data_IF_663925306265
#
_entry.id   IF_663925306265
#
_cell.length_a   1.000
_cell.length_b   1.000
_cell.length_c   1.000
_cell.angle_alpha   90.00
_cell.angle_beta   90.00
_cell.angle_gamma   90.00
#
_symmetry.space_group_name_H-M   'P 1'
#
loop_
_entity.id
_entity.type
_entity.pdbx_description
1 polymer ?
#
# COMPACT_ATOMS: atom_id res chain seq x y z
N UNK A 1 23.11 7.62 -3.20
CA UNK A 1 21.84 7.66 -1.94
C UNK A 1 21.33 8.81 -1.78
N UNK A 2 20.84 9.66 -2.12
CA UNK A 2 20.68 11.16 -1.80
C UNK A 2 19.87 11.07 -0.46
N UNK A 3 20.43 12.50 0.27
CA UNK A 3 19.49 12.50 1.54
C UNK A 3 17.87 12.73 1.65
N UNK A 4 16.99 12.76 -0.01
CA UNK A 4 15.67 12.77 0.12
C UNK A 4 15.40 11.31 0.44
N UNK A 5 16.52 10.44 -0.47
CA UNK A 5 16.04 8.96 -0.36
C UNK A 5 15.61 8.87 0.88
N UNK A 6 16.76 8.53 2.22
CA UNK A 6 16.55 8.56 3.38
C UNK A 6 15.38 8.42 3.89
N UNK A 7 14.85 9.77 3.79
CA UNK A 7 13.75 10.55 4.35
C UNK A 7 12.40 9.91 3.94
N UNK A 8 11.57 9.47 2.72
CA UNK A 8 10.65 8.77 2.09
C UNK A 8 11.09 7.12 2.57
N UNK A 9 12.11 6.44 2.71
CA UNK A 9 12.42 4.79 2.89
C UNK A 9 12.19 4.98 4.60
N UNK A 10 12.33 6.21 5.56
CA UNK A 10 12.11 6.01 6.63
C UNK A 10 10.86 6.59 7.26
N UNK A 11 10.19 7.43 6.62
CA UNK A 11 8.43 7.41 6.62
C UNK A 11 7.57 6.08 5.98
N UNK A 12 8.20 5.55 4.99
CA UNK A 12 7.63 3.72 4.41
C UNK A 12 8.00 3.07 5.22
N UNK A 13 8.46 3.21 6.58
CA UNK A 13 8.77 2.04 7.41
C UNK A 13 8.43 2.03 9.04
N UNK A 14 7.92 3.69 8.97
CA UNK A 14 7.04 3.97 10.28
C UNK A 14 5.67 3.51 9.93
N UNK A 15 5.08 3.97 8.26
CA UNK A 15 3.77 3.28 7.84
C UNK A 15 3.68 2.01 8.03
N UNK A 16 4.90 0.66 7.98
CA UNK A 16 4.66 -0.34 7.92
C UNK A 16 5.16 -0.55 9.40
N UNK A 17 5.59 0.04 10.38
CA UNK A 17 5.54 -0.30 11.27
C UNK A 17 4.37 -0.35 12.27
N UNK A 18 3.27 1.13 11.63
CA UNK A 18 2.09 1.20 12.59
C UNK A 18 1.49 0.12 12.22
N UNK A 19 1.40 -0.12 10.50
CA UNK A 19 -0.04 -1.16 10.27
C UNK A 19 0.48 -2.13 10.77
N UNK A 20 2.21 -2.75 11.12
CA UNK A 20 2.58 -4.35 12.18
C UNK A 20 1.80 -4.04 13.63
N UNK A 21 1.78 -3.08 14.35
CA UNK A 21 0.79 -2.85 15.10
C UNK A 21 -0.13 -3.05 15.04
N UNK A 22 -0.58 -2.45 14.52
CA UNK A 22 -1.95 -2.26 14.58
C UNK A 22 -2.75 -4.05 13.95
N UNK A 23 -1.61 -4.88 13.59
CA UNK A 23 -1.72 -6.06 13.09
C UNK A 23 -1.95 -6.97 14.18
N UNK A 24 -0.76 -6.94 14.81
CA UNK A 24 -0.82 -7.23 16.31
C UNK A 24 -2.04 -6.69 17.25
N UNK A 25 -2.50 -6.03 17.30
CA UNK A 25 -3.41 -5.08 18.48
C UNK A 25 -4.95 -6.24 17.85
N UNK A 26 -5.13 -6.46 16.32
CA UNK A 26 -6.32 -7.19 15.93
C UNK A 26 -6.42 -8.53 16.59
N UNK A 27 -5.04 -9.10 16.04
CA UNK A 27 -4.67 -10.67 16.08
C UNK A 27 -4.90 -10.90 18.16
N UNK A 28 -4.36 -9.69 19.00
CA UNK A 28 -5.14 -9.92 20.10
C UNK A 28 -6.61 -9.66 20.36
N UNK A 29 -6.74 -8.68 19.91
CA UNK A 29 -8.84 -8.36 19.80
C UNK A 29 -9.73 -9.10 19.13
N UNK A 30 -9.11 -10.09 18.12
CA UNK A 30 -9.85 -11.23 17.62
C UNK A 30 -9.65 -12.66 18.75
N UNK A 31 -8.49 -13.01 19.11
CA UNK A 31 -8.62 -13.99 20.03
C UNK A 31 -9.01 -13.58 21.35
N UNK A 32 -9.24 -12.52 22.50
CA UNK A 32 -9.91 -11.70 23.21
C UNK A 32 -11.31 -11.93 22.79
N UNK A 33 -11.90 -11.90 21.63
CA UNK A 33 -13.53 -11.93 21.43
C UNK A 33 -13.65 -13.40 20.96
N UNK A 34 -12.74 -14.10 20.66
CA UNK A 34 -12.99 -15.86 20.56
C UNK A 34 -12.89 -16.15 21.58
N UNK A 35 -12.04 -15.96 22.56
CA UNK A 35 -12.11 -16.33 24.05
C UNK A 35 -13.78 -15.85 24.95
N UNK A 36 -13.79 -14.73 24.52
CA UNK A 36 -15.30 -14.34 25.43
C UNK A 36 -16.60 -14.86 24.82
N UNK A 37 -16.09 -15.07 23.27
CA UNK A 37 -17.73 -16.09 22.79
C UNK A 37 -18.12 -17.64 23.60
N UNK A 38 -16.71 -18.06 23.94
CA UNK A 38 -16.59 -19.33 23.76
C UNK A 38 -17.02 -19.41 25.99
N UNK A 39 -16.17 -18.38 26.55
CA UNK A 39 -16.57 -18.40 27.90
C UNK A 39 -17.50 -17.41 28.48
N UNK A 40 -17.80 -16.25 28.14
CA UNK A 40 -19.21 -16.05 28.28
C UNK A 40 -20.32 -15.71 27.50
N UNK A 41 -20.40 -16.35 26.37
CA UNK A 41 -21.43 -16.43 25.43
C UNK A 41 -22.23 -15.06 25.23
N UNK A 42 -21.58 -13.79 25.28
CA UNK A 42 -21.87 -12.78 24.74
C UNK A 42 -21.47 -12.40 23.27
N UNK A 43 -21.70 -12.36 22.71
CA UNK A 43 -20.99 -11.83 20.65
C UNK A 43 -21.41 -10.50 20.84
N UNK A 44 -19.83 -9.93 20.80
CA UNK A 44 -19.43 -8.93 20.70
C UNK A 44 -19.69 -8.74 19.18
N UNK A 45 -20.91 -8.17 18.44
CA UNK A 45 -20.69 -7.52 17.40
C UNK A 45 -20.11 -6.53 17.07
N UNK A 46 -19.40 -6.06 17.96
CA UNK A 46 -18.54 -4.47 17.66
C UNK A 46 -16.98 -5.32 16.80
N UNK A 47 -16.59 -6.80 17.74
CA UNK A 47 -15.07 -6.89 17.10
C UNK A 47 -15.36 -7.08 15.80
N UNK A 48 -16.46 -7.14 15.00
CA UNK A 48 -15.75 -7.91 13.35
C UNK A 48 -16.09 -6.77 12.97
N UNK A 49 -16.32 -5.80 12.84
CA UNK A 49 -16.37 -4.08 12.62
C UNK A 49 -15.08 -3.65 12.57
N UNK A 50 -14.59 -3.93 14.27
CA UNK A 50 -12.90 -3.35 14.27
C UNK A 50 -12.24 -4.22 13.62
N UNK A 51 -12.51 -5.60 12.96
CA UNK A 51 -11.29 -6.41 12.60
C UNK A 51 -11.50 -6.14 11.05
N UNK A 52 -12.42 -5.68 10.05
CA UNK A 52 -12.81 -5.27 9.21
C UNK A 52 -11.82 -4.07 8.46
N UNK A 53 -12.09 -2.66 9.79
CA UNK A 53 -11.57 -1.69 9.57
C UNK A 53 -9.98 -1.81 9.41
N UNK A 54 -9.36 -2.41 10.51
CA UNK A 54 -8.33 -2.61 11.17
C UNK A 54 -7.34 -3.15 9.67
N UNK A 55 -7.87 -3.98 9.12
CA UNK A 55 -7.43 -4.58 8.07
C UNK A 55 -7.20 -3.93 6.89
N UNK A 56 -8.11 -3.17 6.51
CA UNK A 56 -8.06 -1.64 5.72
C UNK A 56 -6.94 -1.30 5.89
N UNK A 57 -6.18 -0.89 7.01
CA UNK A 57 -5.54 0.18 7.61
C UNK A 57 -4.31 -0.42 7.41
N UNK A 58 -3.94 -1.69 7.87
CA UNK A 58 -2.95 -2.92 7.46
C UNK A 58 -2.32 -2.94 6.33
N UNK A 59 -3.84 -3.36 5.20
CA UNK A 59 -3.32 -3.07 4.05
C UNK A 59 -2.98 -2.14 3.12
N UNK A 60 -3.53 -1.35 3.38
CA UNK A 60 -2.93 0.22 2.78
C UNK A 60 -2.00 0.40 3.11
N UNK A 61 -1.42 0.92 4.31
CA UNK A 61 -0.15 1.42 5.07
C UNK A 61 1.05 0.26 4.40
N UNK A 62 0.54 -0.70 4.27
CA UNK A 62 1.78 -1.81 4.48
C UNK A 62 2.24 -1.75 2.71
N UNK A 63 1.32 -1.57 1.99
CA UNK A 63 1.20 -1.17 0.46
C UNK A 63 2.51 -1.36 0.04
N UNK A 64 3.19 -0.02 0.22
CA UNK A 64 4.32 0.98 -0.26
C UNK A 64 5.97 0.30 0.08
N UNK A 65 5.27 -0.13 1.60
CA UNK A 65 7.04 -1.10 2.23
C UNK A 65 6.73 -2.24 1.09
N UNK A 66 5.95 -3.28 0.71
CA UNK A 66 5.66 -4.61 0.39
C UNK A 66 6.13 -3.93 -1.50
N UNK A 67 5.45 -3.50 -2.03
CA UNK A 67 6.13 -2.65 -3.05
C UNK A 67 7.84 -2.68 -3.40
N UNK A 68 7.69 -1.99 -2.65
CA UNK A 68 9.80 -1.46 -2.37
C UNK A 68 10.31 -2.90 -2.05
N UNK A 69 9.78 -3.79 -1.48
CA UNK A 69 10.39 -5.00 -1.29
C UNK A 69 10.42 -5.73 -2.40
N UNK A 70 9.09 -6.22 -3.12
CA UNK A 70 8.91 -7.20 -4.42
C UNK A 70 9.14 -6.70 -5.31
N UNK A 71 9.24 -5.20 -5.87
CA UNK A 71 8.92 -4.61 -7.29
C UNK A 71 10.38 -5.06 -7.37
N UNK A 72 11.41 -5.32 -7.16
CA UNK A 72 12.58 -5.92 -7.82
C UNK A 72 12.39 -7.73 -8.12
N UNK A 73 11.64 -8.12 -7.04
CA UNK A 73 11.87 -9.96 -6.87
C UNK A 73 10.91 -10.57 -8.08
N UNK A 74 9.55 -9.60 -8.23
CA UNK A 74 8.38 -10.06 -8.92
C UNK A 74 8.47 -9.79 -10.54
N UNK A 75 9.66 -8.97 -10.98
CA UNK A 75 10.09 -8.87 -12.49
C UNK A 75 11.07 -9.97 -12.67
N UNK A 76 11.62 -10.05 -11.89
CA UNK A 76 12.77 -11.12 -12.25
C UNK A 76 12.41 -12.14 -12.18
N UNK A 77 11.67 -12.98 -11.70
CA UNK A 77 10.96 -13.96 -11.99
C UNK A 77 10.61 -14.27 -13.47
N UNK A 78 10.30 -13.37 -14.01
CA UNK A 78 9.77 -13.61 -15.50
C UNK A 78 11.01 -12.97 -16.18
N UNK A 79 11.70 -12.52 -16.10
CA UNK A 79 12.84 -11.82 -16.94
C UNK A 79 13.90 -13.09 -16.93
N UNK A 80 14.05 -14.09 -15.99
CA UNK A 80 14.88 -14.89 -16.13
C UNK A 80 14.70 -15.87 -17.25
N UNK A 81 13.41 -15.73 -17.86
CA UNK A 81 13.13 -16.20 -19.11
C UNK A 81 13.52 -15.18 -20.09
N UNK A 82 13.67 -14.41 -20.55
CA UNK A 82 13.91 -13.20 -21.15
C UNK A 82 14.96 -13.54 -21.13
N UNK A 83 15.97 -12.10 -22.91
CA UNK A 83 17.19 -12.02 -23.08
C UNK A 83 17.40 -10.30 -22.58
N UNK A 84 18.22 -10.07 -22.23
CA UNK A 84 18.25 -8.76 -21.44
C UNK A 84 17.59 -7.90 -21.81
N UNK A 85 17.64 -7.07 -23.23
CA UNK A 85 17.20 -5.88 -24.25
C UNK A 85 15.63 -6.58 -23.82
N UNK A 86 14.74 -7.48 -23.96
CA UNK A 86 13.04 -7.28 -23.24
C UNK A 86 12.80 -7.49 -22.11
N UNK A 87 14.02 -7.62 -21.13
CA UNK A 87 14.30 -7.85 -19.75
C UNK A 87 13.68 -6.50 -19.20
N UNK A 88 14.63 -4.96 -19.84
CA UNK A 88 15.23 -4.29 -19.34
C UNK A 88 13.04 -3.20 -19.62
N UNK A 89 12.85 -3.25 -20.97
CA UNK A 89 11.53 -2.53 -21.72
C UNK A 89 10.13 -3.54 -20.60
N UNK A 90 10.10 -4.72 -20.31
CA UNK A 90 9.41 -5.14 -19.80
C UNK A 90 8.98 -3.96 -18.40
N UNK A 91 10.11 -4.24 -17.83
CA UNK A 91 10.55 -3.71 -16.06
C UNK A 91 9.75 -1.76 -16.30
N UNK A 92 10.60 -1.31 -17.87
CA UNK A 92 10.18 0.12 -17.85
C UNK A 92 8.52 0.11 -17.73
N UNK A 93 7.93 -0.55 -19.05
CA UNK A 93 6.84 -0.68 -18.68
C UNK A 93 6.11 -1.10 -17.73
N UNK A 94 6.40 -2.00 -16.98
CA UNK A 94 5.37 -2.40 -15.90
C UNK A 94 5.74 -1.32 -14.54
N UNK A 95 7.13 -0.03 -15.07
CA UNK A 95 6.88 1.12 -13.82
C UNK A 95 6.03 1.64 -14.28
N UNK A 96 5.44 2.34 -15.43
CA UNK A 96 5.54 3.16 -16.53
C UNK A 96 3.19 3.13 -15.88
N UNK A 97 3.04 1.51 -15.99
CA UNK A 97 1.94 1.19 -15.77
C UNK A 97 1.64 1.51 -14.28
N UNK A 98 2.37 0.72 -13.70
CA UNK A 98 2.22 1.32 -12.05
C UNK A 98 1.77 2.97 -11.85
N UNK A 99 2.96 4.09 -12.21
CA UNK A 99 2.91 5.10 -12.14
C UNK A 99 0.97 5.67 -12.37
N UNK A 100 0.70 5.01 -13.39
CA UNK A 100 -0.44 5.51 -14.19
C UNK A 100 -1.74 5.26 -13.14
N UNK A 101 -1.87 3.65 -12.68
CA UNK A 101 -2.63 3.35 -12.18
C UNK A 101 -2.48 3.97 -10.67
N UNK A 102 -1.66 3.94 -9.99
CA UNK A 102 -0.93 4.75 -8.31
C UNK A 102 -2.13 6.32 -8.80
N UNK A 103 -1.74 7.22 -9.87
CA UNK A 103 -2.17 8.42 -9.70
C UNK A 103 -3.57 8.48 -9.66
N UNK A 104 -4.18 7.34 -11.22
CA UNK A 104 -5.55 7.28 -11.41
C UNK A 104 -6.28 7.32 -9.90
N UNK A 105 -6.25 6.13 -9.40
CA UNK A 105 -6.35 5.34 -7.78
C UNK A 105 -6.07 6.64 -7.19
N UNK A 106 -5.43 7.42 -6.74
CA UNK A 106 -4.92 8.84 -5.87
C UNK A 106 -6.13 9.73 -6.09
N UNK A 107 -6.22 10.04 -7.59
CA UNK A 107 -7.02 10.82 -7.91
C UNK A 107 -9.09 10.32 -7.89
N UNK A 108 -9.16 9.31 -7.76
CA UNK A 108 -10.04 8.45 -8.03
C UNK A 108 -10.94 8.63 -6.64
N UNK A 109 -10.14 8.07 -5.48
CA UNK A 109 -10.32 8.35 -4.06
C UNK A 109 -10.00 9.37 -3.45
N UNK A 110 -9.07 10.28 -3.89
CA UNK A 110 -9.55 11.87 -3.41
C UNK A 110 -10.76 12.36 -3.51
N UNK A 111 -11.18 11.78 -5.08
CA UNK A 111 -12.66 12.70 -5.27
C UNK A 111 -13.96 12.12 -4.47
N UNK A 112 -13.70 10.65 -4.15
CA UNK A 112 -14.38 9.64 -3.62
C UNK A 112 -14.62 9.96 -1.87
N UNK A 113 -13.42 10.17 -1.37
CA UNK A 113 -13.19 11.22 -0.19
C UNK A 113 -14.04 12.52 -0.38
N UNK A 114 -14.20 13.61 -1.16
CA UNK A 114 -14.61 14.43 -1.20
C UNK A 114 -15.98 14.62 -1.07
N UNK A 115 -16.42 13.90 -1.82
CA UNK A 115 -17.90 13.08 -1.80
C UNK A 115 -18.42 12.77 -0.95
N UNK A 116 -17.66 11.60 -0.67
CA UNK A 116 -18.25 11.12 0.69
C UNK A 116 -18.34 12.29 2.02
N UNK A 117 -17.38 13.19 1.77
CA UNK A 117 -17.25 14.43 3.34
C UNK A 117 -18.71 14.76 2.86
N UNK A 118 -19.04 15.24 1.81
CA UNK A 118 -20.11 16.18 1.42
C UNK A 118 -21.03 15.63 1.77
N UNK A 119 -21.68 14.51 1.53
CA UNK A 119 -22.64 13.34 1.40
C UNK A 119 -23.31 13.46 3.01
N UNK A 120 -22.33 13.13 3.65
CA UNK A 120 -22.35 12.83 5.27
C UNK A 120 -22.09 11.44 5.36
N UNK A 121 -21.79 10.97 4.37
CA UNK A 121 -22.28 9.19 4.19
C UNK A 121 -21.82 8.26 5.02
N UNK A 122 -22.60 7.70 6.12
CA UNK A 122 -22.20 6.93 6.88
C UNK A 122 -22.45 5.19 7.00
N UNK A 123 -22.09 4.94 7.60
CA UNK A 123 -21.57 2.98 6.33
C UNK A 123 -22.82 2.37 7.33
N UNK A 124 -23.22 1.86 6.74
CA UNK A 124 -24.71 1.37 7.95
C UNK A 124 -23.82 0.08 8.93
N UNK A 125 -22.94 0.30 9.68
CA UNK A 125 -22.59 -0.34 10.78
C UNK A 125 -23.07 0.39 12.60
N UNK A 126 -23.16 -0.39 13.17
CA UNK A 126 -24.16 -0.38 14.47
C UNK A 126 -22.96 0.47 15.57
N UNK A 127 -22.07 1.17 14.63
CA UNK A 127 -21.30 2.22 15.69
C UNK A 127 -21.68 3.67 14.88
N UNK A 128 -22.54 3.66 13.67
CA UNK A 128 -22.75 4.74 12.63
C UNK A 128 -21.28 5.76 12.42
N UNK A 129 -20.01 5.13 12.26
CA UNK A 129 -18.81 5.49 12.17
C UNK A 129 -19.02 6.04 10.76
N UNK A 130 -18.51 7.05 10.82
CA UNK A 130 -18.31 7.96 9.62
C UNK A 130 -17.17 7.70 8.48
N UNK A 131 -17.68 7.30 7.10
CA UNK A 131 -16.74 6.49 6.34
C UNK A 131 -15.73 7.07 5.79
N UNK A 132 -15.56 8.19 5.92
CA UNK A 132 -14.17 9.09 5.33
C UNK A 132 -13.25 8.95 6.30
N UNK A 133 -12.76 8.33 7.20
CA UNK A 133 -12.05 7.76 8.10
C UNK A 133 -11.51 6.66 7.53
N UNK A 134 -12.07 5.73 7.06
CA UNK A 134 -11.69 4.51 6.46
C UNK A 134 -11.20 5.18 4.83
N UNK A 135 -11.98 5.76 4.13
CA UNK A 135 -11.57 6.53 2.84
C UNK A 135 -10.04 7.18 2.97
N UNK A 136 -9.92 7.42 3.87
CA UNK A 136 -8.97 9.34 3.53
C UNK A 136 -6.97 7.68 4.16
N UNK A 137 -7.27 6.90 4.44
CA UNK A 137 -5.94 6.07 3.98
C UNK A 137 -5.48 5.27 2.62
N UNK A 138 -6.64 5.10 1.87
CA UNK A 138 -6.31 5.03 0.29
C UNK A 138 -5.56 6.18 -0.21
N UNK A 139 -6.40 7.21 -0.27
CA UNK A 139 -5.19 8.51 -1.33
C UNK A 139 -4.05 8.66 -0.32
N UNK A 140 -3.68 8.86 0.80
CA UNK A 140 -2.22 8.35 1.67
C UNK A 140 -1.24 7.66 0.98
N UNK A 141 -2.20 6.38 0.62
CA UNK A 141 -1.34 4.77 0.78
C UNK A 141 -0.74 5.05 -1.04
N UNK A 142 -1.78 5.59 -2.00
CA UNK A 142 -1.54 5.48 -3.47
C UNK A 142 -0.58 6.31 -3.34
N UNK A 143 -0.51 7.96 -3.07
CA UNK A 143 0.67 8.76 -3.23
C UNK A 143 2.18 8.80 -2.70
N UNK A 144 2.09 7.59 -1.91
CA UNK A 144 3.40 7.10 -1.66
C UNK A 144 3.88 6.07 -2.60
N UNK A 145 2.43 5.01 -2.86
CA UNK A 145 2.75 4.21 -4.06
C UNK A 145 3.06 4.75 -5.46
N UNK A 146 3.29 5.99 -5.57
CA UNK A 146 3.21 6.39 -6.58
C UNK A 146 4.70 6.84 -7.07
N UNK A 147 5.06 7.56 -5.48
CA UNK A 147 6.17 8.04 -5.21
C UNK A 147 7.47 7.02 -5.23
N UNK A 148 6.93 5.76 -4.99
CA UNK A 148 7.87 4.49 -5.16
C UNK A 148 8.29 3.99 -6.43
N UNK A 149 7.10 4.07 -7.25
CA UNK A 149 6.92 3.50 -8.41
C UNK A 149 7.61 4.39 -9.46
N UNK A 150 7.84 6.06 -9.26
CA UNK A 150 8.38 7.05 -9.87
C UNK A 150 10.53 6.43 -9.62
N UNK A 151 10.30 6.07 -8.51
CA UNK A 151 12.16 6.17 -7.85
C UNK A 151 12.48 4.96 -8.79
N UNK A 152 11.56 4.09 -8.93
CA UNK A 152 11.76 2.66 -9.60
C UNK A 152 12.28 3.19 -11.27
N UNK A 153 11.39 3.70 -12.26
CA UNK A 153 11.61 4.51 -12.81
C UNK A 153 13.07 5.43 -13.37
N UNK A 154 13.66 5.82 -11.84
CA UNK A 154 14.58 6.77 -12.32
C UNK A 154 15.50 5.73 -11.85
N UNK A 155 15.80 4.48 -11.44
CA UNK A 155 17.05 3.69 -10.72
C UNK A 155 17.40 2.95 -12.58
N UNK A 156 15.94 2.76 -12.99
CA UNK A 156 16.14 1.79 -14.22
C UNK A 156 16.81 2.60 -15.69
N UNK A 157 16.47 3.82 -15.63
CA UNK A 157 17.30 4.95 -16.63
C UNK A 157 18.72 4.55 -16.53
N UNK A 158 19.09 5.38 -15.07
CA UNK A 158 20.16 5.34 -14.71
C UNK A 158 20.73 3.87 -15.38
N UNK A 159 20.54 2.98 -14.63
CA UNK A 159 21.03 1.53 -15.04
C UNK A 159 20.82 1.22 -17.03
N UNK A 160 20.05 2.05 -17.50
CA UNK A 160 20.10 1.99 -19.17
C UNK A 160 21.12 2.90 -19.48
N UNK A 161 21.73 4.10 -18.86
CA UNK A 161 22.71 5.15 -19.06
C UNK A 161 23.92 4.35 -19.19
N UNK A 162 24.23 3.12 -17.86
CA UNK A 162 25.51 2.82 -17.78
C UNK A 162 25.47 1.74 -18.36
N UNK A 163 24.42 0.56 -18.72
CA UNK A 163 24.77 -0.17 -19.93
C UNK A 163 25.09 0.00 -21.02
N UNK A 164 24.63 1.40 -21.53
CA UNK A 164 25.71 1.91 -22.66
C UNK A 164 26.92 2.34 -22.73
N UNK A 165 27.47 2.74 -21.57
CA UNK A 165 28.68 3.80 -21.18
C UNK A 165 30.07 2.16 -21.10
N UNK A 166 29.33 0.63 -20.87
CA UNK A 166 30.01 -0.19 -21.19
C UNK A 166 30.35 -1.57 -22.26
N UNK A 167 29.63 -0.81 -23.31
CA UNK A 167 30.10 -1.28 -24.91
C UNK A 167 30.54 -0.67 -25.67
N UNK A 168 30.78 0.54 -25.59
CA UNK A 168 32.34 1.37 -26.17
C UNK A 168 33.94 1.38 -25.31
#
# INVERSE_FOLDING_TARGET
>A
MGPVNRVIDFLINILAAIAAVIMGLLLIGICYATFSRFVFNEPLARTVELAAYSLIYITFLSAPWLLRQRGHINVDLILLALKDRAKRALLLFNDILGVIISVFFCYFSYLVTMSNIKEDVRIMDSSNTPQWLLLFVIPISFLFLTIQFLRFIREDIILLKKGKEGEL
#
